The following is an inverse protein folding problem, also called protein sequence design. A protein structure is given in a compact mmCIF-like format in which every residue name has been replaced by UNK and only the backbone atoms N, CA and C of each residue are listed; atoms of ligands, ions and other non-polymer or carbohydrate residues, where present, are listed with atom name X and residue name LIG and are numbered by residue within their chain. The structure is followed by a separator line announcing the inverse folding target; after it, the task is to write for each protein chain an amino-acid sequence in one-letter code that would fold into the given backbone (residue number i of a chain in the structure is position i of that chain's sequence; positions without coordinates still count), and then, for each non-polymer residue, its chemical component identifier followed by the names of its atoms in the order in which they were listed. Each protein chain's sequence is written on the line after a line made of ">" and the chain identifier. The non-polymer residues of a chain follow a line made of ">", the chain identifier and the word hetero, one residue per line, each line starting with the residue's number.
data_IF_498498663491
#
_entry.id   IF_498498663491
#
_cell.length_a   1.000
_cell.length_b   1.000
_cell.length_c   1.000
_cell.angle_alpha   90.00
_cell.angle_beta   90.00
_cell.angle_gamma   90.00
#
_symmetry.space_group_name_H-M   'P 1'
#
loop_
_entity.id
_entity.type
_entity.pdbx_description
1 polymer ?
#
# COMPACT_ATOMS: atom_id res chain seq x y z
N UNK A 1 -17.57 18.52 -13.44
CA UNK A 1 -17.10 17.20 -13.53
C UNK A 1 -17.05 16.31 -14.51
N UNK A 2 -16.08 15.77 -15.33
CA UNK A 2 -16.38 14.44 -16.64
C UNK A 2 -15.76 13.53 -15.72
N UNK A 3 -16.47 12.22 -15.39
CA UNK A 3 -15.99 11.32 -15.22
C UNK A 3 -14.92 10.66 -16.09
N UNK A 4 -13.57 10.94 -15.90
CA UNK A 4 -12.66 10.08 -16.93
C UNK A 4 -12.32 8.80 -16.57
N UNK A 5 -13.44 7.91 -16.26
CA UNK A 5 -13.12 6.48 -15.95
C UNK A 5 -12.19 5.84 -16.89
N UNK A 6 -11.34 5.14 -16.58
CA UNK A 6 -9.72 4.36 -17.25
C UNK A 6 -10.44 3.71 -18.00
N UNK A 7 -10.26 3.86 -19.79
CA UNK A 7 -10.87 3.05 -20.35
C UNK A 7 -10.16 1.62 -20.43
N UNK A 8 -11.52 0.55 -20.34
CA UNK A 8 -11.33 -1.13 -20.45
C UNK A 8 -10.92 -1.39 -19.07
N UNK A 9 -10.89 -0.55 -18.04
CA UNK A 9 -11.56 -0.65 -15.95
C UNK A 9 -12.61 -0.61 -16.02
N UNK A 10 -13.44 -1.70 -15.26
CA UNK A 10 -14.41 -1.77 -14.83
C UNK A 10 -14.68 -1.07 -13.45
N UNK A 11 -13.47 -1.40 -12.78
CA UNK A 11 -13.19 -0.69 -11.51
C UNK A 11 -13.32 -1.64 -10.77
N UNK A 12 -12.99 -2.81 -10.72
CA UNK A 12 -13.25 -4.23 -9.66
C UNK A 12 -11.89 -4.67 -9.53
N UNK A 13 -10.93 -3.44 -8.23
CA UNK A 13 -10.01 -3.66 -7.83
C UNK A 13 -9.16 -5.44 -7.73
N UNK A 14 -10.78 -6.33 -6.74
CA UNK A 14 -10.22 -7.22 -6.32
C UNK A 14 -9.90 -8.70 -7.59
N UNK A 15 -10.37 -7.72 -8.59
CA UNK A 15 -9.90 -8.44 -9.91
C UNK A 15 -8.32 -8.77 -10.40
N UNK A 16 -8.03 -7.52 -9.88
CA UNK A 16 -6.74 -7.61 -9.87
C UNK A 16 -5.66 -8.55 -9.01
N UNK A 17 -4.55 -8.50 -9.32
CA UNK A 17 -3.42 -9.29 -8.42
C UNK A 17 -3.20 -8.13 -7.26
N UNK A 18 -2.95 -9.05 -5.94
CA UNK A 18 -2.73 -8.43 -4.79
C UNK A 18 -1.39 -9.04 -4.68
N UNK A 19 -0.70 -7.56 -4.36
CA UNK A 19 1.08 -7.54 -3.78
C UNK A 19 1.21 -7.03 -2.79
N UNK A 20 2.30 -7.17 -2.27
CA UNK A 20 2.43 -7.09 -0.60
C UNK A 20 4.17 -6.50 -0.58
N UNK A 21 4.23 -5.04 -0.10
CA UNK A 21 5.26 -4.90 0.81
C UNK A 21 5.84 -4.57 1.70
N UNK A 22 6.40 -5.20 2.56
CA UNK A 22 6.95 -4.70 4.28
C UNK A 22 7.42 -3.75 4.02
N UNK A 23 7.54 -2.75 4.80
CA UNK A 23 8.53 -1.50 4.85
C UNK A 23 8.91 -1.29 6.42
N UNK A 24 9.59 -0.62 6.67
CA UNK A 24 9.39 -0.38 8.36
C UNK A 24 10.26 1.10 8.55
N UNK A 25 9.04 1.55 9.14
CA UNK A 25 9.30 3.25 9.82
C UNK A 25 10.48 3.11 11.27
N UNK A 26 11.70 3.51 11.28
CA UNK A 26 12.86 3.25 11.93
C UNK A 26 12.66 4.71 12.50
N UNK A 27 12.91 5.11 14.14
CA UNK A 27 12.69 6.18 14.98
C UNK A 27 14.23 6.00 15.87
N UNK A 28 14.88 7.10 16.30
CA UNK A 28 16.31 6.70 16.96
C UNK A 28 15.03 7.14 18.36
N UNK A 29 15.46 6.73 19.39
CA UNK A 29 14.42 7.21 20.70
C UNK A 29 14.67 8.44 21.37
N UNK A 30 16.20 8.65 21.54
CA UNK A 30 16.82 9.71 21.94
C UNK A 30 17.74 10.48 20.99
N UNK A 31 17.76 10.69 20.50
CA UNK A 31 18.17 11.22 18.82
C UNK A 31 19.48 12.62 19.09
N UNK A 32 19.26 12.95 21.20
CA UNK A 32 20.29 14.06 21.39
C UNK A 32 21.52 13.11 22.22
N UNK A 33 21.15 11.40 22.08
CA UNK A 33 22.27 10.67 22.65
C UNK A 33 23.19 9.67 21.89
N UNK A 34 24.23 9.73 21.57
CA UNK A 34 24.92 9.51 20.64
C UNK A 34 24.96 8.02 20.38
N UNK A 35 24.15 7.01 21.78
CA UNK A 35 24.30 5.33 21.77
C UNK A 35 22.93 5.58 22.20
N UNK A 36 21.70 6.13 21.58
CA UNK A 36 20.56 5.83 21.43
C UNK A 36 20.00 4.69 20.48
N UNK A 37 18.99 3.66 21.56
CA UNK A 37 18.36 2.79 20.75
C UNK A 37 17.67 3.47 19.45
N UNK A 38 17.74 2.36 18.28
CA UNK A 38 16.45 2.51 17.10
C UNK A 38 15.67 1.17 16.68
N UNK A 39 14.42 2.09 17.25
CA UNK A 39 13.23 1.21 17.07
C UNK A 39 12.28 1.12 15.94
N UNK A 40 12.57 0.16 14.80
CA UNK A 40 11.59 0.04 13.66
C UNK A 40 10.56 -0.99 13.90
N UNK A 41 9.27 -0.45 13.51
CA UNK A 41 7.99 -0.99 13.11
C UNK A 41 7.71 -1.44 11.67
N UNK A 42 7.42 -2.78 12.07
CA UNK A 42 6.78 -2.94 10.66
C UNK A 42 5.81 -2.42 9.54
N UNK A 43 5.76 -1.77 8.68
CA UNK A 43 4.31 -1.23 7.88
C UNK A 43 4.32 -2.61 6.63
N UNK A 44 2.69 -2.68 6.72
CA UNK A 44 2.87 -3.17 5.47
C UNK A 44 2.17 -2.65 4.70
N UNK A 45 2.24 -2.78 3.30
CA UNK A 45 1.76 -2.00 2.18
C UNK A 45 1.22 -2.95 1.14
N UNK A 46 0.02 -2.95 0.89
CA UNK A 46 -0.72 -3.58 -0.35
C UNK A 46 -1.21 -2.71 -1.58
N UNK A 47 -1.05 -3.57 -2.33
CA UNK A 47 -1.15 -3.24 -3.82
C UNK A 47 -2.06 -3.55 -4.65
N UNK A 48 -2.74 -3.21 -5.63
CA UNK A 48 -3.24 -4.18 -6.53
C UNK A 48 -2.99 -3.08 -7.81
N UNK A 49 -2.34 -4.69 -8.60
CA UNK A 49 -1.77 -4.59 -9.78
C UNK A 49 -2.70 -4.85 -10.92
N UNK A 50 -3.12 -3.74 -11.52
CA UNK A 50 -4.30 -4.04 -12.41
C UNK A 50 -3.97 -3.70 -14.08
N UNK A 51 -4.70 -3.59 -14.71
CA UNK A 51 -4.49 -3.20 -16.38
C UNK A 51 -5.41 -2.55 -16.98
N UNK A 52 -5.46 -1.57 -17.68
CA UNK A 52 -6.41 -0.96 -18.41
C UNK A 52 -6.21 -1.18 -20.37
N UNK A 53 -6.16 -0.01 -20.90
CA UNK A 53 -6.56 -0.39 -22.24
C UNK A 53 -5.14 0.23 -22.63
N UNK A 54 -4.52 1.19 -21.49
CA UNK A 54 -3.42 2.28 -21.89
C UNK A 54 -1.99 1.73 -20.85
N UNK A 55 -2.07 0.72 -19.91
CA UNK A 55 -1.81 -0.37 -19.81
C UNK A 55 -1.57 -0.84 -18.07
N UNK A 56 -0.56 -1.50 -17.58
CA UNK A 56 -0.73 -1.83 -16.19
C UNK A 56 -0.15 -0.35 -15.28
N UNK A 57 -1.03 -0.60 -14.25
CA UNK A 57 -1.45 0.77 -13.66
C UNK A 57 -1.38 -0.06 -11.94
N UNK A 58 -0.89 0.28 -10.97
CA UNK A 58 -0.77 0.08 -9.08
C UNK A 58 -1.62 1.16 -8.73
N UNK A 59 -2.58 0.51 -7.68
CA UNK A 59 -3.32 0.92 -6.44
C UNK A 59 -2.57 0.55 -5.55
N UNK A 60 -2.75 1.68 -4.41
CA UNK A 60 -2.41 1.41 -2.84
C UNK A 60 -3.32 1.44 -2.07
N UNK A 61 -3.87 -0.08 -1.62
CA UNK A 61 -5.10 -0.41 -1.04
C UNK A 61 -5.12 -1.08 0.53
N UNK A 62 -4.23 -0.67 0.76
CA UNK A 62 -3.61 -0.80 2.40
C UNK A 62 -4.70 -0.70 3.02
N UNK A 63 -5.52 0.63 3.46
CA UNK A 63 -6.49 1.14 4.36
C UNK A 63 -7.53 0.17 3.73
N UNK A 64 -7.99 -0.11 2.48
CA UNK A 64 -9.22 -1.28 1.75
C UNK A 64 -9.12 -2.74 2.16
N UNK A 65 -7.80 -2.97 2.28
CA UNK A 65 -7.84 -4.82 2.49
C UNK A 65 -7.68 -4.87 3.89
N UNK A 66 -6.97 -4.04 4.82
CA UNK A 66 -6.91 -4.31 6.57
C UNK A 66 -8.36 -4.93 7.23
N UNK A 67 -9.77 -4.81 6.54
CA UNK A 67 -11.20 -5.16 7.43
C UNK A 67 -10.87 -6.86 7.73
N UNK A 68 -9.37 -7.28 7.22
CA UNK A 68 -9.31 -8.70 7.24
C UNK A 68 -8.86 -8.97 9.14
N UNK A 69 -9.77 -9.08 9.70
CA UNK A 69 -9.92 -9.91 11.25
C UNK A 69 -8.55 -9.14 11.99
N UNK A 70 -8.49 -8.59 13.13
CA UNK A 70 -7.26 -8.87 13.95
C UNK A 70 -8.38 -9.76 14.89
N UNK A 71 -7.99 -10.85 14.97
CA UNK A 71 -8.25 -12.20 16.39
C UNK A 71 -7.48 -12.07 17.39
#
# INVERSE_FOLDING_TARGET
>A
MKDTKRKGFDGDLKACELLELLQYDCRVENPERRESDVHCWPIVRLFRRCQDRDGKFMVETTAWEGEKKGG
#
